data_IF_046653556691
#
_entry.id   IF_046653556691
#
_cell.length_a   1.000
_cell.length_b   1.000
_cell.length_c   1.000
_cell.angle_alpha   90.00
_cell.angle_beta   90.00
_cell.angle_gamma   90.00
#
_symmetry.space_group_name_H-M   'P 1'
#
loop_
_entity.id
_entity.type
_entity.pdbx_description
1 polymer ?
#
# COMPACT_ATOMS: atom_id res chain seq x y z
N UNK A 1 69.87 -54.12 -7.38
CA UNK A 1 68.65 -54.50 -7.27
C UNK A 1 67.89 -53.58 -7.02
N UNK A 2 67.04 -52.57 -7.73
CA UNK A 2 66.63 -51.53 -8.40
C UNK A 2 65.40 -51.77 -8.31
N UNK A 3 64.42 -51.74 -7.35
CA UNK A 3 63.18 -51.93 -6.75
C UNK A 3 62.38 -50.90 -8.00
N UNK A 4 61.57 -51.38 -9.53
CA UNK A 4 61.17 -50.67 -9.88
C UNK A 4 59.77 -50.34 -9.81
N UNK A 5 59.39 -48.75 -9.11
CA UNK A 5 57.93 -48.93 -8.62
C UNK A 5 57.03 -48.88 -9.69
N UNK A 6 55.80 -49.44 -9.65
CA UNK A 6 54.54 -49.71 -10.59
C UNK A 6 54.43 -48.62 -11.30
N UNK A 7 53.77 -48.36 -12.12
CA UNK A 7 53.60 -46.50 -12.47
C UNK A 7 52.04 -46.44 -11.94
N UNK A 8 51.28 -47.51 -12.11
CA UNK A 8 50.13 -48.03 -11.17
C UNK A 8 49.82 -47.31 -9.96
N UNK A 9 50.76 -47.52 -9.21
CA UNK A 9 51.24 -47.01 -7.53
C UNK A 9 51.08 -45.73 -7.42
N UNK A 10 51.57 -45.40 -8.43
CA UNK A 10 51.88 -43.71 -8.55
C UNK A 10 50.59 -42.79 -8.77
N UNK A 11 49.95 -43.43 -10.00
CA UNK A 11 49.02 -43.11 -10.20
C UNK A 11 47.54 -42.76 -9.41
N UNK A 12 47.44 -43.98 -8.68
CA UNK A 12 46.61 -44.21 -7.62
C UNK A 12 46.61 -43.70 -6.76
N UNK A 13 47.84 -43.12 -5.62
CA UNK A 13 48.23 -42.14 -4.63
C UNK A 13 47.76 -40.68 -5.34
N UNK A 14 48.18 -40.65 -6.53
CA UNK A 14 48.18 -38.94 -6.69
C UNK A 14 46.55 -38.24 -7.12
N UNK A 15 46.06 -39.69 -7.42
CA UNK A 15 44.07 -39.64 -7.51
C UNK A 15 43.51 -39.34 -6.04
N UNK A 16 44.02 -40.59 -5.21
CA UNK A 16 43.60 -39.99 -3.85
C UNK A 16 44.01 -39.17 -3.01
N UNK A 17 45.34 -38.34 -3.77
CA UNK A 17 45.33 -36.62 -2.82
C UNK A 17 44.81 -36.09 -3.55
N UNK A 18 44.72 -35.67 -4.88
CA UNK A 18 43.47 -34.79 -5.56
C UNK A 18 42.18 -35.37 -4.85
N UNK A 19 41.48 -36.38 -4.45
CA UNK A 19 40.33 -36.51 -3.93
C UNK A 19 40.34 -35.72 -2.16
N UNK A 20 41.58 -35.97 -1.41
CA UNK A 20 41.48 -35.13 -0.85
C UNK A 20 41.49 -33.65 -0.23
N UNK A 21 42.22 -33.57 -1.57
CA UNK A 21 42.47 -31.98 -1.53
C UNK A 21 40.85 -30.93 -1.81
N UNK A 22 40.54 -31.92 -2.69
CA UNK A 22 38.89 -31.69 -3.15
C UNK A 22 38.01 -31.12 -2.60
N UNK A 23 37.80 -32.39 -1.88
CA UNK A 23 37.04 -32.94 -0.20
C UNK A 23 37.35 -31.35 0.92
N UNK A 24 38.62 -31.66 1.02
CA UNK A 24 38.91 -29.96 1.82
C UNK A 24 38.58 -28.68 1.12
N UNK A 25 38.90 -28.54 0.01
CA UNK A 25 38.61 -27.78 -0.40
C UNK A 25 36.66 -27.47 -0.79
N UNK A 26 35.65 -28.27 -0.94
CA UNK A 26 34.66 -28.42 -0.71
C UNK A 26 34.04 -28.07 0.76
N UNK A 27 34.42 -28.92 2.00
CA UNK A 27 34.54 -28.57 3.26
C UNK A 27 34.56 -26.66 3.33
N UNK A 28 35.75 -26.72 3.43
CA UNK A 28 36.35 -24.65 3.66
C UNK A 28 34.52 -24.06 2.96
N UNK A 29 35.06 -24.36 1.52
CA UNK A 29 33.50 -23.58 0.79
C UNK A 29 32.14 -23.96 1.40
N UNK A 30 31.56 -24.93 1.70
CA UNK A 30 30.65 -24.92 2.33
C UNK A 30 30.42 -24.29 4.01
N UNK A 31 31.21 -24.25 5.04
CA UNK A 31 31.45 -23.19 6.16
C UNK A 31 31.73 -22.07 5.19
N UNK A 32 32.54 -21.36 4.76
CA UNK A 32 32.52 -20.05 4.34
C UNK A 32 30.91 -19.49 3.72
N UNK A 33 30.33 -20.53 3.11
CA UNK A 33 28.50 -20.26 2.60
C UNK A 33 27.59 -20.57 3.58
N UNK A 34 27.59 -21.16 4.55
CA UNK A 34 26.96 -21.53 5.59
C UNK A 34 26.90 -20.42 6.23
N UNK A 35 27.96 -20.02 6.74
CA UNK A 35 28.56 -19.01 7.81
C UNK A 35 27.55 -17.13 7.10
N UNK A 36 27.93 -17.14 5.62
CA UNK A 36 27.34 -15.67 5.11
C UNK A 36 26.07 -15.87 4.68
N UNK A 37 25.62 -17.20 4.41
CA UNK A 37 24.52 -17.17 4.24
C UNK A 37 23.76 -17.25 6.00
N UNK A 38 24.28 -17.45 6.75
CA UNK A 38 23.68 -17.48 8.75
C UNK A 38 23.54 -16.25 8.61
N UNK A 39 24.59 -15.22 8.42
CA UNK A 39 24.83 -13.66 8.84
C UNK A 39 23.56 -13.36 7.84
N UNK A 40 23.43 -13.26 6.71
CA UNK A 40 22.40 -12.76 6.15
C UNK A 40 21.06 -12.70 6.06
N UNK A 41 20.73 -14.65 7.07
CA UNK A 41 19.50 -14.71 7.56
C UNK A 41 19.34 -14.18 8.44
N UNK A 42 20.21 -14.18 9.55
CA UNK A 42 20.16 -12.83 10.81
C UNK A 42 19.92 -11.79 10.57
N UNK A 43 20.54 -11.18 9.47
CA UNK A 43 20.26 -9.99 9.04
C UNK A 43 18.80 -9.35 8.84
N UNK A 44 18.47 -10.39 7.63
CA UNK A 44 17.02 -10.10 7.35
C UNK A 44 15.79 -10.53 7.82
N UNK A 45 16.17 -11.20 8.96
CA UNK A 45 15.58 -11.51 10.16
C UNK A 45 15.08 -10.28 11.00
N UNK A 46 16.26 -9.42 11.15
CA UNK A 46 16.29 -8.93 12.31
C UNK A 46 15.45 -7.23 11.50
N UNK A 47 15.74 -6.99 10.35
CA UNK A 47 15.27 -6.32 9.32
C UNK A 47 13.65 -6.48 9.47
N UNK A 48 13.52 -7.54 9.10
CA UNK A 48 12.17 -8.02 9.17
C UNK A 48 11.15 -7.86 10.18
N UNK A 49 11.71 -8.17 11.28
CA UNK A 49 11.35 -8.26 12.87
C UNK A 49 11.01 -6.83 12.97
N UNK A 50 11.70 -5.69 12.85
CA UNK A 50 11.93 -4.55 12.87
C UNK A 50 10.48 -3.25 12.17
N UNK A 51 10.58 -4.13 10.85
CA UNK A 51 9.38 -3.41 9.87
C UNK A 51 7.99 -4.06 10.47
N UNK A 52 8.56 -5.33 10.71
CA UNK A 52 6.63 -5.59 11.64
C UNK A 52 6.62 -5.33 12.87
N UNK A 53 7.42 -5.15 13.13
CA UNK A 53 7.38 -4.43 14.92
C UNK A 53 6.35 -2.88 15.08
N UNK A 54 7.27 -2.42 14.02
CA UNK A 54 6.59 -0.73 13.62
C UNK A 54 5.33 -0.86 13.01
N UNK A 55 5.16 -1.62 12.00
CA UNK A 55 3.96 -1.65 11.16
C UNK A 55 2.72 -2.28 12.39
N UNK A 56 2.59 -3.03 12.97
CA UNK A 56 1.55 -3.72 14.16
C UNK A 56 1.62 -2.58 15.01
N UNK A 57 2.76 -1.57 15.55
CA UNK A 57 2.39 -0.48 16.56
C UNK A 57 2.16 0.71 15.56
N UNK A 58 1.59 0.74 14.38
CA UNK A 58 1.34 2.17 13.95
C UNK A 58 0.05 1.88 13.30
N UNK A 59 -0.55 0.90 13.38
CA UNK A 59 -1.59 0.45 12.21
C UNK A 59 -3.20 1.04 13.29
N UNK A 60 -3.14 0.91 14.03
CA UNK A 60 -4.51 1.32 14.95
C UNK A 60 -4.62 3.43 14.65
N UNK A 61 -2.89 3.47 14.96
CA UNK A 61 -3.10 5.22 14.81
C UNK A 61 -3.40 5.38 13.67
N UNK A 62 -2.62 4.47 12.18
CA UNK A 62 -2.84 4.59 10.48
C UNK A 62 -4.32 4.82 10.34
N UNK A 63 -5.43 4.04 10.82
CA UNK A 63 -6.42 3.96 10.93
C UNK A 63 -7.37 5.13 11.13
N UNK A 64 -7.12 5.55 12.28
CA UNK A 64 -7.61 6.66 13.15
C UNK A 64 -7.31 7.70 12.49
N UNK A 65 -6.40 8.01 12.05
CA UNK A 65 -5.74 9.23 11.15
C UNK A 65 -6.53 9.02 9.93
N UNK A 66 -6.59 7.61 9.47
CA UNK A 66 -7.74 7.70 7.97
C UNK A 66 -8.83 8.19 8.38
N UNK A 67 -9.44 7.57 8.96
CA UNK A 67 -10.61 8.40 9.31
C UNK A 67 -11.14 9.43 9.79
N UNK A 68 -10.44 9.83 10.50
CA UNK A 68 -10.70 11.56 10.76
C UNK A 68 -10.69 12.23 9.05
N UNK A 69 -9.62 11.84 8.95
CA UNK A 69 -9.64 12.60 7.28
C UNK A 69 -10.60 12.04 6.25
N UNK A 70 -11.13 11.25 6.26
CA UNK A 70 -12.10 10.70 5.63
C UNK A 70 -13.66 11.50 6.04
N UNK A 71 -13.83 11.90 7.80
CA UNK A 71 -14.49 12.29 8.25
C UNK A 71 -14.79 14.10 8.07
N UNK A 72 -13.43 14.82 7.87
CA UNK A 72 -12.64 15.75 7.27
C UNK A 72 -13.54 16.26 5.74
N UNK A 73 -13.30 15.14 5.13
CA UNK A 73 -13.49 15.30 3.66
C UNK A 73 -15.14 15.49 3.44
N UNK A 74 -15.78 14.38 4.15
CA UNK A 74 -17.74 14.73 4.09
C UNK A 74 -18.04 15.79 4.95
N UNK A 75 -17.37 16.22 5.92
CA UNK A 75 -17.82 17.33 6.26
C UNK A 75 -17.89 18.80 5.67
N UNK A 76 -16.21 19.01 5.37
CA UNK A 76 -16.22 20.02 4.07
C UNK A 76 -16.98 19.43 3.19
N UNK A 77 -17.91 18.83 2.51
CA UNK A 77 -18.61 18.96 1.60
C UNK A 77 -20.33 18.76 2.11
N UNK A 78 -21.02 18.38 3.11
CA UNK A 78 -21.98 18.31 3.98
C UNK A 78 -21.37 18.92 5.43
N UNK A 79 -21.26 20.31 5.75
CA UNK A 79 -21.18 20.66 7.24
C UNK A 79 -22.00 20.22 8.13
N UNK A 80 -22.21 20.15 9.51
CA UNK A 80 -22.90 19.77 10.89
C UNK A 80 -23.97 20.50 10.77
N UNK A 81 -24.44 21.18 9.96
CA UNK A 81 -25.50 21.95 10.51
C UNK A 81 -26.40 21.70 9.23
N UNK A 82 -26.30 20.82 8.07
CA UNK A 82 -27.25 20.12 7.39
C UNK A 82 -27.20 18.71 7.69
N UNK A 83 -26.52 18.11 8.72
CA UNK A 83 -26.90 16.85 8.81
C UNK A 83 -26.60 16.52 10.42
N UNK A 84 -26.99 15.33 11.06
CA UNK A 84 -27.27 14.91 12.24
C UNK A 84 -27.02 13.71 12.78
N UNK A 85 -26.36 12.91 11.83
CA UNK A 85 -25.96 11.06 11.93
C UNK A 85 -24.27 11.47 11.75
N UNK A 86 -23.98 10.30 12.37
CA UNK A 86 -22.55 9.55 11.87
C UNK A 86 -22.92 9.25 10.18
N UNK A 87 -22.24 10.22 9.49
CA UNK A 87 -22.32 10.06 8.21
C UNK A 87 -21.46 8.78 7.80
N UNK A 88 -19.97 8.16 8.60
CA UNK A 88 -18.91 7.67 8.36
C UNK A 88 -19.35 6.13 8.51
N UNK A 89 -20.90 6.01 9.94
CA UNK A 89 -21.50 4.49 10.19
C UNK A 89 -22.77 3.96 8.80
N UNK A 90 -23.29 5.75 8.86
CA UNK A 90 -24.54 5.71 7.95
C UNK A 90 -23.70 5.85 6.44
N UNK A 91 -23.79 4.05 6.02
CA UNK A 91 -23.22 4.03 4.76
C UNK A 91 -24.11 2.77 4.02
N UNK A 92 -24.00 2.51 2.67
CA UNK A 92 -24.41 1.36 2.28
C UNK A 92 -23.48 1.00 1.47
N UNK A 93 -22.91 0.01 0.82
CA UNK A 93 -21.93 -0.56 -0.25
C UNK A 93 -23.18 -0.43 -1.61
N UNK A 94 -22.18 0.52 -2.62
CA UNK A 94 -22.67 0.04 -4.18
C UNK A 94 -21.81 -0.20 -4.87
N UNK A 95 -22.04 -0.70 -5.96
CA UNK A 95 -20.97 -1.15 -6.75
C UNK A 95 -21.54 -0.50 -8.25
N UNK A 96 -21.06 -0.03 -8.96
CA UNK A 96 -21.32 1.22 -10.21
C UNK A 96 -19.96 1.15 -11.05
N UNK A 97 -19.62 0.32 -11.82
CA UNK A 97 -18.92 1.05 -13.51
C UNK A 97 -18.22 2.65 -13.50
N UNK A 98 -19.49 3.02 -13.47
CA UNK A 98 -19.47 4.26 -14.28
C UNK A 98 -18.84 5.20 -13.25
N UNK A 99 -19.02 4.89 -11.93
CA UNK A 99 -17.79 5.71 -10.87
C UNK A 99 -16.34 5.34 -11.15
N UNK A 100 -15.62 4.85 -12.09
CA UNK A 100 -14.42 4.55 -11.94
C UNK A 100 -14.42 3.00 -10.85
N UNK A 101 -15.26 1.98 -10.32
CA UNK A 101 -14.85 1.39 -9.21
C UNK A 101 -14.69 -0.12 -9.85
N UNK A 102 -13.56 -0.96 -9.05
CA UNK A 102 -13.35 -2.51 -9.21
C UNK A 102 -13.60 -3.22 -8.33
N UNK A 103 -15.01 -2.22 -7.10
CA UNK A 103 -14.72 -3.05 -6.13
C UNK A 103 -16.02 -2.42 -5.11
N UNK A 104 -17.14 -2.73 -4.47
CA UNK A 104 -17.96 -2.57 -4.13
C UNK A 104 -17.28 -1.31 -3.41
N UNK A 105 -18.08 -0.23 -3.03
CA UNK A 105 -17.84 1.26 -2.08
C UNK A 105 -18.55 2.07 -1.11
N UNK A 106 -18.36 2.54 -0.11
CA UNK A 106 -19.28 3.23 0.51
C UNK A 106 -19.86 4.11 0.39
N UNK A 107 -21.29 4.04 -0.61
CA UNK A 107 -22.36 5.71 -0.54
C UNK A 107 -22.49 5.81 1.09
N UNK A 108 -22.04 7.04 1.24
CA UNK A 108 -22.88 8.03 2.94
C UNK A 108 -23.82 8.57 2.81
N UNK A 109 -24.89 8.24 3.45
CA UNK A 109 -25.60 9.19 3.95
C UNK A 109 -25.73 10.12 4.77
N UNK A 110 -25.54 11.40 4.41
CA UNK A 110 -26.01 12.63 5.68
C UNK A 110 -27.76 12.38 5.26
N UNK A 111 -28.22 12.47 7.34
CA UNK A 111 -29.51 12.49 7.73
C UNK A 111 -29.50 13.89 8.43
N UNK A 112 -30.99 14.32 8.65
CA UNK A 112 -31.50 15.16 9.51
C UNK A 112 -32.75 14.68 9.66
N UNK A 113 -32.72 14.46 11.34
CA UNK A 113 -33.96 13.56 11.80
C UNK A 113 -34.54 12.59 10.86
N UNK A 114 -33.42 11.80 10.77
CA UNK A 114 -33.58 10.30 10.12
C UNK A 114 -33.98 10.56 8.52
N UNK A 115 -34.29 11.76 8.19
CA UNK A 115 -34.26 11.57 6.74
C UNK A 115 -32.91 11.95 5.70
N UNK A 116 -32.99 11.26 4.79
CA UNK A 116 -31.53 11.79 4.09
C UNK A 116 -32.06 12.90 3.27
N UNK A 117 -30.81 13.81 3.41
CA UNK A 117 -30.57 15.66 2.70
C UNK A 117 -29.64 15.36 1.79
N UNK A 118 -28.60 14.90 2.03
CA UNK A 118 -28.16 14.12 0.75
C UNK A 118 -26.89 12.83 1.05
N UNK A 119 -26.54 12.99 -0.66
CA UNK A 119 -25.35 11.41 -0.55
C UNK A 119 -24.07 11.70 -1.04
N UNK A 120 -23.11 11.06 -0.87
CA UNK A 120 -21.98 11.50 -0.77
C UNK A 120 -20.99 9.80 -1.34
N UNK A 121 -20.93 10.18 -2.53
CA UNK A 121 -20.17 8.88 -2.74
C UNK A 121 -18.98 8.86 -3.37
N UNK A 122 -17.76 7.79 -3.39
CA UNK A 122 -16.53 8.00 -3.87
C UNK A 122 -16.59 7.60 -5.36
N UNK A 123 -15.82 8.17 -6.21
CA UNK A 123 -15.62 8.01 -7.47
C UNK A 123 -14.06 8.10 -7.80
N UNK A 124 -13.38 7.17 -8.98
CA UNK A 124 -12.14 7.57 -9.38
C UNK A 124 -12.07 7.46 -10.99
N UNK A 125 -11.51 8.46 -11.12
CA UNK A 125 -10.93 9.12 -12.21
C UNK A 125 -9.52 8.34 -12.78
N UNK A 126 -9.17 7.79 -13.77
CA UNK A 126 -8.79 6.31 -13.94
C UNK A 126 -7.90 6.90 -15.55
N UNK A 127 -8.14 8.32 -15.46
CA UNK A 127 -7.34 8.79 -16.60
C UNK A 127 -6.44 10.07 -16.04
N UNK A 128 -6.06 10.44 -15.22
CA UNK A 128 -5.28 11.14 -14.16
C UNK A 128 -3.89 11.42 -14.87
N UNK A 129 -2.99 12.57 -15.10
CA UNK A 129 -2.00 12.30 -15.64
C UNK A 129 -0.54 11.19 -14.89
N UNK A 130 -0.66 11.20 -14.22
CA UNK A 130 0.05 10.36 -12.74
C UNK A 130 -0.70 8.61 -12.43
N UNK A 131 -1.92 8.97 -12.93
CA UNK A 131 -2.26 7.78 -12.80
C UNK A 131 -3.75 7.64 -11.86
N UNK A 132 -4.79 6.93 -11.54
CA UNK A 132 -6.03 7.10 -10.80
C UNK A 132 -6.33 8.37 -9.46
N UNK A 133 -6.71 9.33 -9.67
CA UNK A 133 -7.58 10.20 -8.83
C UNK A 133 -8.42 10.00 -8.09
N UNK A 134 -8.88 9.36 -7.05
CA UNK A 134 -9.77 8.98 -6.04
C UNK A 134 -10.30 10.22 -5.42
N UNK A 135 -11.76 10.22 -5.33
CA UNK A 135 -12.52 11.62 -5.17
C UNK A 135 -13.51 11.42 -4.50
N UNK A 136 -14.36 12.16 -3.65
CA UNK A 136 -15.98 12.07 -2.90
C UNK A 136 -16.70 12.88 -3.79
N UNK A 137 -17.95 12.85 -3.98
CA UNK A 137 -18.58 13.20 -4.80
C UNK A 137 -20.26 13.91 -3.38
N UNK A 138 -20.43 15.10 -3.56
CA UNK A 138 -21.44 14.81 -2.80
C UNK A 138 -22.57 15.31 -3.59
N UNK A 139 -24.08 15.03 -3.17
CA UNK A 139 -25.12 15.52 -3.93
C UNK A 139 -26.28 15.54 -3.02
N UNK A 140 -27.11 16.98 -3.20
CA UNK A 140 -27.88 17.31 -2.46
C UNK A 140 -28.94 16.48 -3.01
N UNK A 141 -30.47 15.54 -2.02
CA UNK A 141 -31.28 15.22 -2.70
C UNK A 141 -32.31 16.01 -2.72
N UNK A 142 -32.37 17.63 -2.08
CA UNK A 142 -33.34 18.22 -2.44
C UNK A 142 -34.20 18.76 -3.89
N UNK A 143 -32.53 18.84 -4.91
CA UNK A 143 -32.35 19.91 -5.95
C UNK A 143 -31.67 18.71 -7.36
N UNK A 144 -31.12 17.76 -6.54
CA UNK A 144 -30.36 16.98 -6.91
C UNK A 144 -28.38 17.71 -7.89
N UNK A 145 -28.21 18.40 -7.15
CA UNK A 145 -27.07 19.43 -7.76
C UNK A 145 -25.76 19.05 -6.80
N UNK A 146 -25.04 19.17 -7.24
CA UNK A 146 -23.36 18.68 -6.71
C UNK A 146 -23.23 19.75 -5.69
N UNK A 147 -23.59 19.31 -4.12
CA UNK A 147 -22.96 20.10 -2.70
C UNK A 147 -21.49 19.96 -3.01
N UNK A 148 -20.84 18.90 -3.40
CA UNK A 148 -19.23 19.45 -3.49
C UNK A 148 -18.31 18.29 -4.13
N UNK A 149 -16.90 18.75 -4.41
CA UNK A 149 -16.12 17.36 -4.36
C UNK A 149 -15.03 18.05 -3.88
N UNK A 150 -14.22 16.83 -3.42
CA UNK A 150 -12.72 16.61 -2.66
C UNK A 150 -12.21 15.31 -3.04
N UNK A 151 -10.38 15.55 -3.59
CA UNK A 151 -9.72 14.84 -3.78
C UNK A 151 -9.09 14.20 -2.35
N UNK A 152 -9.26 12.65 -2.21
CA UNK A 152 -8.74 11.74 -1.55
C UNK A 152 -7.34 11.45 -1.68
N UNK A 153 -7.17 10.80 -2.36
CA UNK A 153 -5.84 10.17 -2.81
C UNK A 153 -5.57 10.54 -4.69
N UNK A 154 -4.65 10.97 -5.05
CA UNK A 154 -3.56 10.82 -6.20
C UNK A 154 -2.57 10.93 -6.15
N UNK A 155 -1.73 11.03 -7.17
CA UNK A 155 -0.52 10.65 -7.35
C UNK A 155 0.61 12.08 -8.40
N UNK A 156 -1.01 12.44 -8.80
CA UNK A 156 -0.10 14.10 -9.24
C UNK A 156 1.48 14.95 -9.08
N UNK A 157 1.85 15.15 -9.84
CA UNK A 157 3.15 15.82 -9.56
C UNK A 157 3.08 17.05 -9.03
N UNK A 158 3.81 17.54 -7.59
CA UNK A 158 3.70 18.30 -6.87
C UNK A 158 4.23 19.75 -7.62
N UNK A 159 3.05 20.67 -7.41
CA UNK A 159 2.94 21.77 -7.94
C UNK A 159 2.94 22.18 -10.01
N UNK A 160 2.47 20.46 -10.35
CA UNK A 160 1.83 20.79 -11.51
C UNK A 160 0.59 20.14 -10.96
N UNK A 161 0.13 18.97 -11.23
CA UNK A 161 -1.13 18.47 -11.12
C UNK A 161 -1.68 18.47 -9.80
N UNK A 162 -1.22 18.98 -8.54
CA UNK A 162 -1.93 18.35 -7.29
C UNK A 162 -2.63 20.23 -6.92
N UNK A 163 -2.84 20.79 -8.19
CA UNK A 163 -4.11 22.26 -7.74
C UNK A 163 -5.42 21.53 -7.80
N UNK A 164 -5.78 20.22 -7.81
CA UNK A 164 -6.72 19.69 -7.70
C UNK A 164 -7.21 19.61 -6.33
N UNK A 165 -6.23 19.56 -5.41
CA UNK A 165 -6.39 20.00 -3.79
C UNK A 165 -6.94 21.00 -3.22
N UNK A 166 -7.89 21.15 -2.30
CA UNK A 166 -8.68 21.90 -1.58
C UNK A 166 -8.01 22.95 -1.46
N UNK A 167 -6.57 22.27 -0.91
CA UNK A 167 -5.31 23.05 0.18
C UNK A 167 -4.28 24.47 -0.65
N UNK A 168 -4.15 23.46 -2.24
CA UNK A 168 -3.56 23.94 -3.09
C UNK A 168 -4.23 25.18 -3.82
N UNK A 169 -5.12 25.12 -4.32
CA UNK A 169 -5.89 25.92 -4.90
C UNK A 169 -7.72 25.36 -4.77
N UNK A 170 -8.60 26.64 -5.27
CA UNK A 170 -10.40 27.00 -4.74
C UNK A 170 -10.33 26.30 -6.06
N UNK A 171 -9.87 25.67 -7.12
CA UNK A 171 -10.44 25.14 -7.99
C UNK A 171 -11.65 24.27 -8.10
N UNK A 172 -11.35 23.04 -7.43
CA UNK A 172 -12.40 22.04 -6.57
C UNK A 172 -13.59 22.64 -6.30
N UNK A 173 -13.52 23.76 -5.76
CA UNK A 173 -14.49 24.39 -5.04
C UNK A 173 -15.29 25.15 -6.07
N UNK A 174 -14.92 25.33 -7.18
CA UNK A 174 -16.10 25.50 -8.43
C UNK A 174 -17.19 24.80 -8.49
N UNK A 175 -17.20 23.23 -8.47
CA UNK A 175 -18.22 22.09 -8.17
C UNK A 175 -18.95 22.45 -7.17
N UNK A 176 -19.14 23.13 -6.67
CA UNK A 176 -19.76 23.37 -5.03
C UNK A 176 -21.30 24.11 -5.65
#
# INVERSE_FOLDING_TARGET
>A
MTEKSTPEKDEAAKADTASIEMRSYAARLWLSISKNALLLGLFALICTGLIATTFIGTEDEIAMQQRAARLKALLEIIPTDRHNNDMLQDNIEIFENALGHREPQPLFLARNDGKPVALIYPATARDGYSGDIRYIVGINLADDTVAGVRVLKHRETPGLGDGIEVRKSNWIKSFN
#
